data_IF_719123330790
#
_entry.id   IF_719123330790
#
_cell.length_a   1.000
_cell.length_b   1.000
_cell.length_c   1.000
_cell.angle_alpha   90.00
_cell.angle_beta   90.00
_cell.angle_gamma   90.00
#
_symmetry.space_group_name_H-M   'P 1'
#
loop_
_entity.id
_entity.type
_entity.pdbx_description
1 polymer ?
#
# COMPACT_ATOMS: atom_id res chain seq x y z
N UNK A 1 7.60 12.85 -29.46
CA UNK A 1 6.95 13.26 -28.57
C UNK A 1 6.48 14.60 -28.71
N UNK A 2 5.65 15.14 -28.58
CA UNK A 2 4.58 16.65 -28.91
C UNK A 2 5.04 17.45 -27.01
N UNK A 3 4.86 18.36 -27.32
CA UNK A 3 4.84 19.35 -25.89
C UNK A 3 4.31 18.70 -24.72
N UNK A 4 3.53 18.58 -24.96
CA UNK A 4 2.14 18.03 -24.52
C UNK A 4 2.55 16.60 -23.66
N UNK A 5 2.79 15.64 -24.54
CA UNK A 5 3.20 14.73 -23.59
C UNK A 5 4.51 14.67 -22.73
N UNK A 6 5.31 15.40 -23.19
CA UNK A 6 6.50 15.56 -22.42
C UNK A 6 6.25 16.19 -20.46
N UNK A 7 5.53 17.42 -21.00
CA UNK A 7 4.74 18.01 -19.44
C UNK A 7 4.16 16.73 -18.48
N UNK A 8 3.28 16.13 -19.12
CA UNK A 8 2.20 14.94 -18.53
C UNK A 8 3.39 14.13 -17.90
N UNK A 9 4.00 13.92 -18.33
CA UNK A 9 5.44 12.71 -17.70
C UNK A 9 6.01 13.39 -16.76
N UNK A 10 6.28 14.19 -16.84
CA UNK A 10 6.84 15.83 -15.96
C UNK A 10 6.14 15.44 -15.15
N UNK A 11 4.39 15.82 -14.85
CA UNK A 11 3.98 15.92 -13.38
C UNK A 11 3.54 14.60 -12.66
N UNK A 12 3.27 13.72 -13.91
CA UNK A 12 3.57 12.32 -13.54
C UNK A 12 4.44 11.87 -12.46
N UNK A 13 5.63 12.50 -12.68
CA UNK A 13 7.40 11.78 -12.51
C UNK A 13 7.05 12.35 -11.20
N UNK A 14 7.09 13.44 -10.82
CA UNK A 14 6.78 14.68 -9.27
C UNK A 14 5.80 14.09 -8.63
N UNK A 15 4.98 13.83 -9.10
CA UNK A 15 3.28 13.14 -8.59
C UNK A 15 3.62 11.75 -7.53
N UNK A 16 4.81 10.61 -8.59
CA UNK A 16 4.88 9.44 -8.20
C UNK A 16 5.68 9.39 -7.25
N UNK A 17 6.92 10.38 -7.55
CA UNK A 17 8.16 10.13 -6.94
C UNK A 17 7.92 10.67 -5.32
N UNK A 18 6.83 10.75 -5.03
CA UNK A 18 6.65 11.42 -3.52
C UNK A 18 6.63 10.14 -2.86
N UNK A 19 5.27 9.43 -2.96
CA UNK A 19 4.78 8.02 -2.76
C UNK A 19 6.14 6.93 -2.51
N UNK A 20 6.63 7.16 -4.10
CA UNK A 20 8.12 5.85 -3.83
C UNK A 20 9.24 6.33 -3.16
N UNK A 21 9.03 7.75 -2.88
CA UNK A 21 10.78 7.95 -2.07
C UNK A 21 10.17 7.55 -0.65
N UNK A 22 9.18 7.48 0.18
CA UNK A 22 8.25 7.03 1.29
C UNK A 22 8.76 5.51 0.99
N UNK A 23 8.25 4.74 0.20
CA UNK A 23 8.43 3.25 0.37
C UNK A 23 9.53 3.08 0.23
N UNK A 24 10.83 3.32 -0.68
CA UNK A 24 12.40 3.70 -0.49
C UNK A 24 12.85 3.44 0.83
N UNK A 25 12.72 4.89 1.85
CA UNK A 25 13.02 5.01 2.76
C UNK A 25 12.52 3.82 3.89
N UNK A 26 11.72 3.57 3.53
CA UNK A 26 10.51 2.36 4.54
C UNK A 26 11.18 0.91 4.25
N UNK A 27 11.57 0.69 3.08
CA UNK A 27 12.88 0.03 2.89
C UNK A 27 13.94 -0.67 3.38
N UNK A 28 14.85 0.95 3.07
CA UNK A 28 15.62 1.71 3.66
C UNK A 28 16.27 0.90 5.21
N UNK A 29 15.02 1.41 5.66
CA UNK A 29 15.05 1.10 7.30
C UNK A 29 14.96 -0.25 7.76
N UNK A 30 14.25 -0.92 6.90
CA UNK A 30 13.88 -2.51 6.87
C UNK A 30 15.35 -3.18 6.84
N UNK A 31 16.32 -2.70 5.45
CA UNK A 31 17.42 -3.20 5.37
C UNK A 31 18.51 -3.14 6.54
N UNK A 32 18.39 -2.08 6.46
CA UNK A 32 19.12 -1.59 7.71
C UNK A 32 19.38 -2.06 9.08
N UNK A 33 17.56 -2.49 9.54
CA UNK A 33 17.73 -3.85 10.56
C UNK A 33 17.55 -5.28 10.27
N UNK A 34 17.94 -5.42 9.22
CA UNK A 34 18.54 -6.86 8.52
C UNK A 34 17.70 -7.36 7.98
N UNK A 35 16.50 -6.81 7.64
CA UNK A 35 15.04 -7.32 7.18
C UNK A 35 15.30 -7.04 5.90
N UNK A 36 15.39 -7.73 4.81
CA UNK A 36 15.32 -7.85 3.28
C UNK A 36 13.57 -7.55 2.90
N UNK A 37 12.61 -6.52 2.73
CA UNK A 37 11.50 -6.30 2.69
C UNK A 37 11.85 -5.86 0.85
N UNK A 38 10.91 -7.33 0.64
CA UNK A 38 10.57 -7.14 -1.32
C UNK A 38 8.89 -7.12 -1.24
N UNK A 39 8.34 -7.22 0.33
CA UNK A 39 6.69 -6.96 0.72
C UNK A 39 6.05 -5.63 0.65
N UNK A 40 6.93 -5.07 0.53
CA UNK A 40 6.74 -3.35 0.21
C UNK A 40 5.60 -3.30 -0.71
N UNK A 41 5.12 -3.59 -2.09
CA UNK A 41 4.16 -3.56 -3.21
C UNK A 41 3.07 -3.75 -2.24
N UNK A 42 2.87 -4.89 -1.47
CA UNK A 42 1.74 -5.34 -0.96
C UNK A 42 1.46 -4.83 0.28
N UNK A 43 2.31 -4.06 0.90
CA UNK A 43 2.15 -3.15 2.14
C UNK A 43 1.39 -2.20 1.87
N UNK A 44 1.75 -1.33 0.50
CA UNK A 44 0.99 -0.02 -0.41
C UNK A 44 -0.11 -0.28 -1.17
N UNK A 45 0.04 -1.63 -1.16
CA UNK A 45 -1.79 -1.84 -1.76
C UNK A 45 -2.93 -1.89 -0.76
N UNK A 46 -2.06 -2.93 0.65
CA UNK A 46 -3.14 -2.77 1.63
C UNK A 46 -3.82 -1.84 2.52
N UNK A 47 -2.79 -1.13 2.56
CA UNK A 47 -2.38 0.28 2.99
C UNK A 47 -3.55 1.18 1.98
N UNK A 48 -3.61 1.38 0.78
CA UNK A 48 -4.25 2.19 0.04
C UNK A 48 -5.66 1.52 0.08
N UNK A 49 -5.82 0.21 0.37
CA UNK A 49 -7.38 -0.05 0.40
C UNK A 49 -8.01 -0.04 1.65
N UNK A 50 -7.16 -0.26 2.48
CA UNK A 50 -7.73 0.19 3.70
C UNK A 50 -7.61 1.46 4.27
N UNK A 51 -7.16 2.25 3.61
CA UNK A 51 -7.03 3.60 3.83
C UNK A 51 -8.54 4.42 3.08
N UNK A 52 -8.67 3.89 1.59
CA UNK A 52 -9.78 4.17 1.00
C UNK A 52 -11.81 4.02 1.40
N UNK A 53 -11.33 2.59 1.92
CA UNK A 53 -12.17 2.05 2.50
C UNK A 53 -13.15 2.75 3.37
N UNK A 54 -11.84 3.01 4.32
CA UNK A 54 -12.28 3.07 5.89
C UNK A 54 -12.97 4.90 5.66
N UNK A 55 -11.88 5.67 4.67
CA UNK A 55 -12.58 6.69 4.10
C UNK A 55 -13.80 7.20 3.78
N UNK A 56 -14.13 6.22 3.27
CA UNK A 56 -15.28 6.20 2.80
C UNK A 56 -16.86 5.90 3.25
N UNK A 57 -16.27 4.82 4.02
CA UNK A 57 -17.80 4.01 5.01
C UNK A 57 -17.42 5.21 6.09
N UNK A 58 -16.36 5.67 6.48
CA UNK A 58 -16.48 6.52 8.01
C UNK A 58 -17.15 8.23 7.11
N UNK A 59 -16.51 8.86 6.51
CA UNK A 59 -16.43 9.68 5.90
C UNK A 59 -15.32 11.18 6.70
N UNK A 60 -14.21 10.38 6.66
CA UNK A 60 -12.87 10.71 7.40
C UNK A 60 -11.82 10.59 6.46
N UNK A 61 -11.24 11.29 6.36
CA UNK A 61 -9.71 10.91 5.59
C UNK A 61 -8.75 10.44 6.71
N UNK A 62 -8.62 11.32 7.80
CA UNK A 62 -7.92 11.22 9.13
C UNK A 62 -8.20 9.47 9.98
N UNK A 63 -9.50 8.97 9.48
CA UNK A 63 -9.40 7.58 10.03
C UNK A 63 -8.79 6.36 9.23
N UNK A 64 -9.11 6.93 8.04
CA UNK A 64 -8.66 5.98 7.14
C UNK A 64 -7.27 6.57 6.80
N UNK A 65 -6.57 7.38 6.87
CA UNK A 65 -5.01 7.32 6.89
C UNK A 65 -4.18 6.36 7.85
N UNK A 66 -5.40 6.68 9.43
CA UNK A 66 -5.04 5.20 10.52
C UNK A 66 -5.27 4.40 10.20
N UNK A 67 -6.28 3.64 9.43
CA UNK A 67 -6.47 2.49 8.63
C UNK A 67 -5.23 1.85 8.30
N UNK A 68 -5.03 2.99 7.10
CA UNK A 68 -3.98 2.31 6.28
C UNK A 68 -2.57 2.76 6.79
N UNK A 69 -2.17 2.89 7.70
CA UNK A 69 -0.54 2.79 8.88
C UNK A 69 -1.41 1.24 9.53
N UNK A 70 -2.26 1.23 10.06
CA UNK A 70 -2.56 -0.48 10.57
C UNK A 70 -2.53 -1.21 9.75
N UNK A 71 -2.92 -1.04 8.60
CA UNK A 71 -3.25 -2.36 7.78
C UNK A 71 -1.38 -2.63 6.92
N UNK A 72 -0.41 -1.41 6.86
CA UNK A 72 0.61 -1.55 6.64
C UNK A 72 1.64 -2.15 7.64
N UNK A 73 1.62 -2.00 8.83
CA UNK A 73 2.18 -2.41 10.23
C UNK A 73 1.37 -3.93 10.30
N UNK A 74 0.31 -4.18 9.71
CA UNK A 74 0.27 -5.23 10.18
C UNK A 74 0.72 -6.44 9.10
N UNK A 75 0.94 -6.05 8.41
CA UNK A 75 1.42 -6.72 7.32
C UNK A 75 3.24 -6.56 7.44
N UNK A 76 3.88 -5.60 8.07
CA UNK A 76 4.92 -5.84 8.81
C UNK A 76 5.08 -6.86 10.15
N UNK A 77 4.52 -6.53 10.61
CA UNK A 77 4.36 -7.85 11.47
C UNK A 77 4.53 -9.35 11.46
N UNK A 78 3.68 -9.31 10.18
CA UNK A 78 4.04 -10.99 9.76
C UNK A 78 5.25 -10.80 8.71
N UNK A 79 4.91 -10.20 7.86
CA UNK A 79 6.26 -9.89 7.78
C UNK A 79 7.41 -10.79 8.63
N UNK A 80 7.97 -9.46 9.57
CA UNK A 80 8.78 -10.11 10.64
C UNK A 80 8.80 -11.11 11.30
N UNK A 81 7.83 -11.64 12.04
CA UNK A 81 7.59 -12.76 12.28
C UNK A 81 7.66 -14.09 11.74
N UNK A 82 7.66 -13.79 10.40
CA UNK A 82 8.06 -15.26 9.63
C UNK A 82 9.16 -15.18 9.22
N UNK A 83 10.01 -13.95 9.03
CA UNK A 83 11.83 -13.39 8.60
C UNK A 83 12.80 -13.57 10.39
N UNK A 84 12.14 -13.20 11.35
CA UNK A 84 12.78 -12.86 12.56
C UNK A 84 12.66 -14.33 13.76
N UNK A 85 10.91 -14.55 13.72
CA UNK A 85 10.78 -15.29 14.56
C UNK A 85 10.83 -17.07 14.41
N UNK A 86 10.62 -17.06 12.81
CA UNK A 86 10.40 -18.07 12.36
C UNK A 86 11.65 -18.73 11.34
N UNK A 87 12.76 -17.89 11.29
CA UNK A 87 13.85 -17.80 10.35
C UNK A 87 13.78 -18.08 8.83
N UNK A 88 12.20 -17.77 8.31
CA UNK A 88 11.83 -17.96 6.84
C UNK A 88 12.71 -17.29 5.92
N UNK A 89 12.74 -17.94 5.07
CA UNK A 89 13.24 -16.87 3.96
C UNK A 89 12.33 -15.59 3.59
N UNK A 90 13.38 -14.60 3.60
CA UNK A 90 12.67 -13.36 3.59
C UNK A 90 12.23 -12.68 2.43
N UNK A 91 12.89 -13.12 1.15
CA UNK A 91 12.20 -13.42 -0.36
C UNK A 91 10.70 -13.97 -0.26
N UNK A 92 10.80 -15.47 0.15
CA UNK A 92 9.66 -15.69 -0.25
C UNK A 92 8.10 -15.51 0.53
N UNK A 93 8.69 -15.01 1.75
CA UNK A 93 7.53 -14.28 3.06
C UNK A 93 7.48 -12.74 1.91
N UNK A 94 8.23 -11.77 1.90
CA UNK A 94 7.94 -10.43 0.91
C UNK A 94 6.78 -10.65 -0.56
N UNK A 95 6.90 -11.86 -0.74
CA UNK A 95 6.74 -12.12 -2.45
C UNK A 95 5.31 -12.82 -2.16
N UNK A 96 5.49 -13.85 -0.94
CA UNK A 96 3.84 -14.15 -0.80
C UNK A 96 2.99 -13.41 0.21
N UNK A 97 3.44 -11.82 0.59
CA UNK A 97 2.69 -10.52 1.24
C UNK A 97 2.38 -10.40 -0.15
N UNK A 98 3.01 -10.15 -0.75
CA UNK A 98 2.67 -9.09 -2.05
C UNK A 98 1.33 -9.74 -2.77
N UNK A 99 1.57 -11.46 -3.63
CA UNK A 99 0.44 -12.35 -3.83
C UNK A 99 -0.89 -11.88 -2.92
N UNK A 100 -0.72 -12.33 -1.47
CA UNK A 100 -1.76 -12.49 -0.64
C UNK A 100 -2.56 -10.56 -0.78
N UNK A 101 -1.70 -9.49 -0.31
CA UNK A 101 -2.02 -8.10 -0.94
C UNK A 101 -3.22 -8.29 -2.29
N UNK A 102 -2.51 -8.49 -3.46
CA UNK A 102 -3.26 -8.22 -4.45
C UNK A 102 -4.84 -8.86 -4.48
N UNK A 103 -4.69 -10.28 -4.25
CA UNK A 103 -5.61 -11.54 -3.92
C UNK A 103 -6.90 -10.47 -3.07
N UNK A 104 -6.25 -10.28 -1.75
CA UNK A 104 -7.60 -9.49 -0.98
C UNK A 104 -8.09 -8.22 -1.50
N UNK A 105 -7.13 -7.62 -1.63
CA UNK A 105 -7.69 -5.94 -1.63
C UNK A 105 -8.55 -6.11 -3.16
N UNK A 106 -8.47 -6.85 -4.04
CA UNK A 106 -9.65 -6.94 -5.06
C UNK A 106 -10.98 -7.41 -4.33
N UNK A 107 -10.45 -8.85 -3.57
CA UNK A 107 -12.19 -9.25 -3.16
C UNK A 107 -12.72 -8.64 -1.70
N UNK A 108 -12.11 -7.13 -1.31
CA UNK A 108 -12.48 -6.74 -0.20
C UNK A 108 -12.93 -5.47 -1.51
N UNK A 109 -12.46 -5.54 -2.13
CA UNK A 109 -13.33 -4.28 -3.21
C UNK A 109 -14.48 -4.78 -3.85
N UNK A 110 -14.32 -5.95 -4.25
CA UNK A 110 -15.76 -6.32 -4.93
C UNK A 110 -16.85 -6.89 -3.85
N UNK A 111 -16.35 -7.03 -2.44
CA UNK A 111 -17.02 -7.33 -1.37
C UNK A 111 -17.47 -6.27 -1.02
N UNK A 112 -17.21 -5.22 -0.71
CA UNK A 112 -17.64 -4.06 -0.10
C UNK A 112 -18.37 -3.08 -1.24
N UNK A 113 -17.71 -2.73 -2.53
CA UNK A 113 -18.22 -1.67 -3.36
C UNK A 113 -18.32 -2.36 -4.43
N UNK A 114 -18.70 -3.58 -4.59
CA UNK A 114 -18.87 -4.19 -5.98
C UNK A 114 -17.86 -3.81 -7.24
N UNK A 115 -16.70 -3.35 -6.85
CA UNK A 115 -15.93 -2.61 -7.65
C UNK A 115 -14.55 -3.68 -8.13
N UNK A 116 -13.87 -4.24 -9.49
CA UNK A 116 -13.26 -5.46 -9.59
C UNK A 116 -11.44 -4.85 -9.05
N UNK A 117 -11.04 -4.35 -7.71
CA UNK A 117 -10.29 -3.63 -6.86
C UNK A 117 -10.03 -1.85 -6.85
N UNK A 118 -11.03 -1.58 -7.38
CA UNK A 118 -11.54 0.23 -6.85
C UNK A 118 -12.04 0.64 -5.61
N UNK A 119 -12.16 2.06 -5.06
CA UNK A 119 -12.59 2.24 -3.92
C UNK A 119 -13.61 3.53 -4.59
N UNK A 120 -14.62 3.73 -4.72
CA UNK A 120 -15.34 4.98 -4.35
C UNK A 120 -14.85 6.28 -4.16
N UNK A 121 -15.14 7.36 -5.13
CA UNK A 121 -14.49 8.63 -4.83
C UNK A 121 -15.23 8.95 -3.37
N UNK A 122 -14.40 9.57 -2.42
CA UNK A 122 -15.04 10.39 -1.71
C UNK A 122 -15.54 11.78 -1.82
N UNK A 123 -16.98 11.90 -1.50
CA UNK A 123 -17.73 12.97 -1.57
C UNK A 123 -16.43 14.45 -0.84
N UNK A 124 -16.55 15.45 -1.82
CA UNK A 124 -16.22 16.95 -1.21
C UNK A 124 -16.20 17.52 0.44
N UNK A 125 -17.31 16.67 1.27
CA UNK A 125 -17.14 17.12 2.62
C UNK A 125 -16.52 16.22 3.90
N UNK A 126 -16.31 15.34 2.79
CA UNK A 126 -15.26 14.28 3.69
C UNK A 126 -13.45 14.22 3.58
N UNK A 127 -13.13 15.21 2.62
CA UNK A 127 -11.39 15.00 2.40
C UNK A 127 -11.09 16.23 3.47
#
# INVERSE_FOLDING_TARGET
MDYATLLQILDSTLRLATPLLLACLAGLFSERAGIFDIGLEGKMLAAAMASASVAFLTGSVWVGLLAGIGASLLFALIHGLASITFRGNQLISGVALNFLASGITVLVAKGLFNQGGGTPQLTEGAR
#
